data_IF_058216073590
#
_entry.id   IF_058216073590
#
_cell.length_a   1.000
_cell.length_b   1.000
_cell.length_c   1.000
_cell.angle_alpha   90.00
_cell.angle_beta   90.00
_cell.angle_gamma   90.00
#
_symmetry.space_group_name_H-M   'P 1'
#
loop_
_entity.id
_entity.type
_entity.pdbx_description
1 polymer ?
#
# COMPACT_ATOMS: atom_id res chain seq x y z
N UNK A 1 -5.00 -36.30 -17.91
CA UNK A 1 -6.06 -35.96 -16.77
C UNK A 1 -6.00 -34.71 -16.64
N UNK A 2 -7.10 -33.84 -16.65
CA UNK A 2 -7.60 -32.64 -16.09
C UNK A 2 -7.30 -32.19 -14.45
N UNK A 3 -6.22 -31.98 -14.27
CA UNK A 3 -6.33 -31.91 -12.69
C UNK A 3 -7.50 -30.85 -11.89
N UNK A 4 -8.67 -31.11 -10.63
CA UNK A 4 -9.45 -30.55 -11.06
C UNK A 4 -9.36 -28.78 -10.05
N UNK A 5 -10.09 -28.28 -10.94
CA UNK A 5 -10.65 -26.78 -10.85
C UNK A 5 -11.41 -26.73 -9.12
N UNK A 6 -10.27 -26.70 -8.17
CA UNK A 6 -11.24 -26.28 -6.90
C UNK A 6 -12.56 -25.30 -7.20
N UNK A 7 -13.76 -25.56 -7.12
CA UNK A 7 -14.58 -24.36 -7.26
C UNK A 7 -14.50 -23.91 -5.61
N UNK A 8 -13.35 -23.03 -4.89
CA UNK A 8 -13.47 -22.83 -4.16
C UNK A 8 -14.26 -21.95 -3.63
N UNK A 9 -15.43 -21.89 -3.12
CA UNK A 9 -16.01 -20.60 -2.40
C UNK A 9 -14.61 -19.43 -1.71
N UNK A 10 -15.53 -18.69 -1.84
CA UNK A 10 -14.76 -17.90 -0.43
C UNK A 10 -14.33 -18.67 0.76
N UNK A 11 -12.85 -17.99 1.07
CA UNK A 11 -12.52 -19.39 1.88
C UNK A 11 -13.35 -18.69 3.32
N UNK A 12 -12.89 -19.56 4.22
CA UNK A 12 -14.04 -19.64 5.65
C UNK A 12 -12.68 -19.22 6.12
N UNK A 13 -12.93 -17.80 6.68
CA UNK A 13 -11.45 -17.25 7.81
C UNK A 13 -11.66 -17.21 9.26
N UNK A 14 -13.15 -18.27 9.23
CA UNK A 14 -13.29 -18.36 10.76
C UNK A 14 -12.52 -19.72 11.36
N UNK A 15 -12.26 -20.18 10.55
CA UNK A 15 -11.27 -21.88 10.32
C UNK A 15 -9.60 -21.51 10.38
N UNK A 16 -8.88 -22.34 11.22
CA UNK A 16 -7.44 -22.07 11.12
C UNK A 16 -6.99 -22.67 9.66
N UNK A 17 -7.54 -23.50 8.87
CA UNK A 17 -7.52 -24.13 7.90
C UNK A 17 -7.78 -22.83 6.47
N UNK A 18 -8.78 -22.20 6.52
CA UNK A 18 -9.07 -21.08 5.37
C UNK A 18 -8.37 -20.25 6.22
N UNK A 19 -7.83 -19.53 7.17
CA UNK A 19 -7.20 -18.62 7.50
C UNK A 19 -5.91 -18.47 7.04
N UNK A 20 -5.89 -19.66 7.56
CA UNK A 20 -3.74 -20.58 7.16
C UNK A 20 -3.53 -20.14 5.83
N UNK A 21 -4.50 -20.68 4.77
CA UNK A 21 -4.37 -20.21 3.50
C UNK A 21 -4.40 -18.74 2.66
N UNK A 22 -5.52 -18.28 3.15
CA UNK A 22 -5.78 -17.11 3.40
C UNK A 22 -4.18 -15.89 3.92
N UNK A 23 -3.47 -16.46 4.84
CA UNK A 23 -2.16 -16.16 5.07
C UNK A 23 -1.02 -16.32 4.40
N UNK A 24 -0.98 -17.48 3.97
CA UNK A 24 -0.25 -17.53 2.71
C UNK A 24 -0.46 -16.71 1.54
N UNK A 25 -1.62 -16.53 0.68
CA UNK A 25 -1.97 -16.09 -0.11
C UNK A 25 -1.54 -14.55 -0.53
N UNK A 26 -1.58 -14.26 0.74
CA UNK A 26 -1.47 -12.20 1.44
C UNK A 26 -0.23 -12.41 2.11
N UNK A 27 0.61 -12.71 2.53
CA UNK A 27 1.62 -12.58 3.26
C UNK A 27 2.49 -11.45 3.00
N UNK A 28 3.22 -12.00 1.55
CA UNK A 28 3.86 -11.29 0.84
C UNK A 28 3.50 -9.74 0.27
N UNK A 29 2.06 -9.80 -0.19
CA UNK A 29 1.16 -8.58 -0.64
C UNK A 29 1.15 -7.40 0.54
N UNK A 30 0.89 -8.00 1.61
CA UNK A 30 0.98 -7.19 3.31
C UNK A 30 1.94 -6.82 3.89
N UNK A 31 3.40 -7.47 3.34
CA UNK A 31 4.38 -7.24 3.79
C UNK A 31 5.05 -6.03 3.28
N UNK A 32 4.83 -6.41 1.70
CA UNK A 32 5.33 -5.28 0.20
C UNK A 32 4.26 -4.03 1.03
N UNK A 33 3.65 -3.97 1.38
CA UNK A 33 2.08 -2.67 1.67
C UNK A 33 3.13 -1.96 2.74
N UNK A 34 3.59 -2.79 4.34
CA UNK A 34 4.12 -2.19 4.93
C UNK A 34 5.61 -1.67 4.93
N UNK A 35 6.54 -2.58 4.13
CA UNK A 35 7.66 -2.10 3.85
C UNK A 35 7.80 -1.05 2.89
N UNK A 36 7.38 -0.57 1.90
CA UNK A 36 6.84 0.71 1.02
C UNK A 36 6.44 2.19 2.37
N UNK A 37 6.16 1.59 3.71
CA UNK A 37 5.46 2.48 4.44
C UNK A 37 6.38 2.73 6.05
N UNK A 38 7.06 2.31 5.91
CA UNK A 38 7.80 1.58 7.19
C UNK A 38 9.38 1.19 6.52
N UNK A 39 10.20 2.06 7.41
CA UNK A 39 11.67 1.94 7.03
C UNK A 39 12.55 0.94 7.77
N UNK A 40 11.78 0.82 8.71
CA UNK A 40 12.91 -0.08 10.40
C UNK A 40 11.94 -1.83 9.24
N UNK A 41 12.65 -2.58 9.51
CA UNK A 41 12.22 -4.10 8.89
C UNK A 41 11.70 -4.71 9.96
N UNK A 42 12.46 -4.71 10.92
CA UNK A 42 11.75 -5.14 12.17
C UNK A 42 9.96 -4.36 12.62
N UNK A 43 10.23 -3.78 12.76
CA UNK A 43 8.54 -2.75 12.87
C UNK A 43 8.06 -3.52 11.57
N UNK A 44 8.13 -3.35 10.57
CA UNK A 44 8.18 -3.79 9.35
C UNK A 44 7.27 -5.23 9.36
N UNK A 45 7.80 -5.90 9.72
CA UNK A 45 7.43 -7.32 10.74
C UNK A 45 6.49 -7.61 11.53
N UNK A 46 6.82 -6.70 12.38
CA UNK A 46 5.94 -6.80 13.73
C UNK A 46 4.08 -5.92 13.15
N UNK A 47 4.21 -4.80 12.39
CA UNK A 47 3.17 -4.10 12.04
C UNK A 47 2.59 -5.29 11.01
N UNK A 48 3.31 -6.10 10.41
CA UNK A 48 2.34 -7.40 9.62
C UNK A 48 1.88 -8.55 10.26
N UNK A 49 2.68 -8.85 11.45
CA UNK A 49 1.76 -9.96 12.18
C UNK A 49 0.89 -9.48 12.75
N UNK A 50 0.41 -7.92 13.35
CA UNK A 50 -0.06 -6.81 13.95
C UNK A 50 -1.26 -6.92 12.87
N UNK A 51 -1.54 -6.54 11.42
CA UNK A 51 -2.42 -6.72 10.91
C UNK A 51 -2.84 -7.88 10.56
N UNK A 52 -2.38 -8.94 10.12
CA UNK A 52 -3.33 -10.32 10.28
C UNK A 52 -3.69 -11.02 11.74
N UNK A 53 -3.20 -10.96 12.99
CA UNK A 53 -3.77 -10.91 14.16
C UNK A 53 -5.13 -9.83 14.18
N UNK A 54 -4.96 -8.80 14.04
CA UNK A 54 -6.52 -8.04 13.68
C UNK A 54 -7.27 -8.21 12.48
N UNK A 55 -6.88 -9.17 11.70
CA UNK A 55 -6.92 -9.85 10.59
C UNK A 55 -8.63 -10.74 11.15
N UNK A 56 -7.61 -11.58 12.18
CA UNK A 56 -7.93 -12.88 12.45
C UNK A 56 -9.12 -12.68 13.55
N UNK A 57 -8.90 -11.92 14.18
CA UNK A 57 -10.01 -11.37 15.40
C UNK A 57 -11.35 -10.90 14.72
N UNK A 58 -11.13 -10.28 13.41
CA UNK A 58 -12.08 -9.83 12.38
C UNK A 58 -12.76 -10.13 11.71
N UNK A 59 -12.54 -11.48 11.59
CA UNK A 59 -12.81 -12.76 10.50
C UNK A 59 -14.36 -12.91 10.89
N UNK A 60 -14.68 -13.00 12.03
CA UNK A 60 -16.69 -12.96 11.71
C UNK A 60 -17.14 -12.02 11.13
N UNK A 61 -16.50 -10.92 11.09
CA UNK A 61 -17.26 -9.44 10.34
C UNK A 61 -16.72 -9.79 8.71
N UNK A 62 -15.91 -10.52 8.69
CA UNK A 62 -15.54 -10.32 6.90
C UNK A 62 -17.07 -10.92 6.57
N UNK A 63 -17.65 -10.14 5.20
CA UNK A 63 -18.90 -10.25 4.19
C UNK A 63 -18.08 -10.87 3.24
N UNK A 64 -18.16 -11.92 2.40
CA UNK A 64 -17.94 -12.00 0.88
C UNK A 64 -18.77 -11.36 0.06
N UNK A 65 -20.29 -10.48 0.67
CA UNK A 65 -21.41 -10.23 -0.32
C UNK A 65 -20.43 -8.45 -0.76
N UNK A 66 -19.81 -7.86 0.39
CA UNK A 66 -19.12 -7.03 0.68
C UNK A 66 -17.95 -6.99 -0.65
N UNK A 67 -17.08 -7.83 -0.60
CA UNK A 67 -15.86 -7.82 -1.90
C UNK A 67 -14.99 -8.55 -1.25
N UNK A 68 -13.75 -8.87 -2.31
CA UNK A 68 -13.31 -9.58 -2.16
C UNK A 68 -12.12 -9.36 -0.82
N UNK A 69 -11.58 -10.64 -0.43
CA UNK A 69 -10.74 -10.85 1.29
C UNK A 69 -9.83 -9.63 1.17
N UNK A 70 -8.84 -9.48 0.25
CA UNK A 70 -7.43 -8.91 0.00
C UNK A 70 -8.00 -7.10 0.25
N UNK A 71 -9.08 -6.92 -0.25
CA UNK A 71 -9.48 -5.35 -0.04
C UNK A 71 -9.70 -5.09 1.26
N UNK A 72 -10.33 -5.92 2.08
CA UNK A 72 -10.97 -6.25 3.57
C UNK A 72 -9.54 -5.85 3.99
N UNK A 73 -8.48 -6.96 3.78
CA UNK A 73 -7.55 -7.04 4.37
C UNK A 73 -6.38 -6.04 4.54
N UNK A 74 -6.48 -4.96 3.30
CA UNK A 74 -5.72 -3.78 3.30
C UNK A 74 -6.63 -2.64 4.14
N UNK A 75 -7.74 -2.88 4.30
CA UNK A 75 -8.63 -2.03 5.19
C UNK A 75 -7.82 -1.77 6.29
N UNK A 76 -7.70 -3.20 7.13
CA UNK A 76 -7.43 -3.59 8.22
C UNK A 76 -5.65 -2.57 8.24
N UNK A 77 -5.04 -3.43 7.28
CA UNK A 77 -3.93 -3.15 7.58
C UNK A 77 -3.50 -1.39 7.26
N UNK A 78 -4.31 -0.82 6.09
CA UNK A 78 -4.22 0.78 6.48
C UNK A 78 -4.89 1.03 8.26
N UNK A 79 -5.40 0.78 8.63
CA UNK A 79 -5.84 1.35 10.23
C UNK A 79 -5.17 1.56 11.18
N UNK A 80 -4.31 -0.23 11.13
CA UNK A 80 -2.97 -0.32 11.74
C UNK A 80 -1.89 0.65 11.96
N UNK A 81 -1.86 0.77 10.50
CA UNK A 81 -0.69 1.27 10.31
C UNK A 81 -0.90 3.07 10.70
N UNK A 82 -1.92 3.77 10.34
CA UNK A 82 -2.92 4.85 10.49
C UNK A 82 -2.46 5.04 12.14
N UNK A 83 -2.73 3.81 12.95
CA UNK A 83 -2.88 3.90 14.81
C UNK A 83 -1.40 3.77 15.11
N UNK A 84 -0.94 3.06 14.38
CA UNK A 84 1.02 3.19 14.61
C UNK A 84 1.30 4.85 14.39
N UNK A 85 0.85 5.37 13.33
CA UNK A 85 2.00 6.45 12.79
C UNK A 85 1.07 7.75 13.66
N UNK A 86 -0.31 7.21 14.26
CA UNK A 86 -0.65 8.30 15.80
C UNK A 86 -0.17 8.20 16.84
N UNK A 87 0.24 7.21 17.23
CA UNK A 87 1.02 6.98 18.40
C UNK A 87 2.62 7.53 18.33
N UNK A 88 3.53 7.32 17.23
CA UNK A 88 4.36 7.95 16.86
C UNK A 88 4.23 9.48 17.01
N UNK A 89 3.37 9.95 16.63
CA UNK A 89 2.93 11.22 16.39
C UNK A 89 3.10 11.82 18.35
N UNK A 90 2.19 11.14 18.61
CA UNK A 90 2.05 11.33 20.08
C UNK A 90 3.24 11.14 20.83
N UNK A 91 4.04 10.52 20.55
CA UNK A 91 5.75 10.45 21.11
C UNK A 91 7.13 11.36 20.53
N UNK A 92 6.86 11.76 19.67
CA UNK A 92 7.60 12.48 18.74
C UNK A 92 7.76 13.93 18.88
N UNK A 93 7.02 14.68 19.52
CA UNK A 93 7.20 15.99 20.22
C UNK A 93 8.17 16.06 20.89
N UNK A 94 9.06 14.91 21.02
CA UNK A 94 10.30 15.19 22.34
C UNK A 94 11.41 15.03 21.57
N UNK A 95 11.93 14.61 20.14
CA UNK A 95 12.95 13.94 19.30
C UNK A 95 13.20 14.10 17.79
N UNK A 96 13.11 15.45 17.16
CA UNK A 96 13.37 15.53 16.28
C UNK A 96 14.65 16.57 16.62
N UNK A 97 15.81 15.96 15.90
CA UNK A 97 17.56 16.28 15.35
C UNK A 97 18.34 15.33 15.44
N UNK A 98 19.09 14.95 14.06
CA UNK A 98 20.30 14.16 14.32
C UNK A 98 20.60 13.25 12.95
N UNK A 99 20.72 13.97 12.00
CA UNK A 99 21.51 13.63 10.71
C UNK A 99 22.50 13.49 10.43
N UNK A 100 24.18 12.98 10.26
CA UNK A 100 25.44 13.24 10.11
C UNK A 100 25.42 13.20 8.74
N UNK A 101 26.12 13.93 7.65
CA UNK A 101 26.58 13.42 6.28
C UNK A 101 28.10 12.73 6.42
N UNK A 102 28.06 12.10 5.00
CA UNK A 102 29.37 11.14 4.82
C UNK A 102 29.63 11.73 3.24
N UNK A 103 30.89 11.83 3.16
CA UNK A 103 31.39 12.68 1.77
C UNK A 103 31.86 11.45 0.68
N UNK A 104 31.88 12.10 -0.62
CA UNK A 104 31.77 11.05 -1.63
C UNK A 104 33.41 11.41 -2.84
N UNK A 105 33.54 9.99 -3.08
CA UNK A 105 35.05 10.08 -4.22
C UNK A 105 34.83 10.20 -5.67
N UNK A 106 35.72 10.63 -6.35
CA UNK A 106 35.75 11.79 -7.89
C UNK A 106 35.88 10.78 -8.80
N UNK A 107 35.46 9.43 -8.96
CA UNK A 107 35.89 8.67 -10.08
C UNK A 107 34.07 8.26 -10.82
N UNK A 108 32.83 8.80 -10.39
CA UNK A 108 32.11 8.62 -10.81
C UNK A 108 31.02 9.56 -11.75
N UNK A 109 31.90 10.71 -11.71
CA UNK A 109 31.35 11.65 -12.47
C UNK A 109 29.75 11.97 -13.40
N UNK A 110 30.31 11.04 -14.11
CA UNK A 110 28.85 11.36 -15.62
C UNK A 110 28.06 10.06 -15.06
N UNK A 111 27.97 9.04 -14.30
CA UNK A 111 27.27 8.22 -13.94
C UNK A 111 26.55 8.59 -12.14
N UNK A 112 26.83 9.63 -11.78
CA UNK A 112 26.73 10.22 -10.55
C UNK A 112 25.93 11.34 -11.06
N UNK A 113 26.09 12.07 -12.47
CA UNK A 113 25.30 13.32 -12.75
C UNK A 113 23.62 12.72 -13.20
N UNK A 114 23.65 11.45 -13.94
CA UNK A 114 22.41 10.46 -13.84
C UNK A 114 22.33 10.18 -13.00
N UNK A 115 22.70 9.60 -11.45
CA UNK A 115 22.24 9.40 -10.66
C UNK A 115 21.68 10.50 -9.95
N UNK A 116 22.16 11.70 -10.05
CA UNK A 116 21.51 12.51 -9.12
C UNK A 116 20.54 13.31 -9.96
N UNK A 117 20.18 13.55 -11.29
CA UNK A 117 19.06 13.86 -11.61
C UNK A 117 17.90 12.86 -11.04
N UNK A 118 17.87 11.99 -11.41
CA UNK A 118 17.42 10.62 -11.16
C UNK A 118 16.70 10.64 -9.64
N UNK A 119 17.81 11.08 -8.79
CA UNK A 119 17.63 11.13 -7.07
C UNK A 119 16.93 12.33 -6.46
N UNK A 120 17.40 13.64 -7.60
CA UNK A 120 16.86 14.83 -7.72
C UNK A 120 14.91 14.70 -8.22
N UNK A 121 14.64 14.19 -9.28
CA UNK A 121 13.18 13.32 -9.84
C UNK A 121 12.82 12.83 -8.68
N UNK A 122 13.41 11.80 -7.99
CA UNK A 122 12.33 10.97 -7.12
C UNK A 122 12.26 11.86 -6.02
N UNK A 123 13.52 12.68 -5.50
CA UNK A 123 12.80 13.15 -4.21
C UNK A 123 11.60 14.29 -4.70
N UNK A 124 11.65 14.65 -5.60
CA UNK A 124 10.14 16.16 -6.14
C UNK A 124 9.24 15.48 -6.23
N UNK A 125 9.40 13.74 -6.54
CA UNK A 125 8.23 12.95 -6.83
C UNK A 125 7.28 12.91 -5.37
N UNK A 126 8.69 12.54 -4.24
CA UNK A 126 8.10 11.74 -2.99
C UNK A 126 7.99 13.28 -2.64
N UNK A 127 8.76 14.50 -2.16
CA UNK A 127 7.80 15.76 -1.74
C UNK A 127 6.10 15.99 -2.14
N UNK A 128 6.05 15.74 -3.79
CA UNK A 128 4.84 15.87 -3.89
C UNK A 128 3.63 14.98 -3.40
N UNK A 129 4.45 14.04 -3.86
CA UNK A 129 3.69 12.73 -3.27
C UNK A 129 2.94 12.76 -1.70
N UNK A 130 4.19 13.10 -0.56
CA UNK A 130 4.16 13.57 0.34
C UNK A 130 3.32 14.64 0.55
N UNK A 131 2.85 15.88 -0.29
CA UNK A 131 2.06 16.87 -0.26
C UNK A 131 0.80 16.84 -0.29
N UNK A 132 0.42 15.71 -1.03
CA UNK A 132 -0.79 14.89 -1.36
C UNK A 132 -1.79 14.84 -0.46
N UNK A 133 -2.87 15.45 -0.16
CA UNK A 133 -3.78 15.33 1.13
C UNK A 133 -4.19 13.71 1.35
N UNK A 134 -4.13 13.01 2.68
CA UNK A 134 -4.63 12.09 2.62
C UNK A 134 -5.29 10.71 1.72
N UNK A 135 -6.90 11.89 1.49
CA UNK A 135 -7.85 10.71 0.87
C UNK A 135 -7.24 10.53 -0.94
N UNK A 136 -6.12 11.55 -1.04
CA UNK A 136 -5.82 11.42 -2.68
C UNK A 136 -4.59 10.61 -2.61
N UNK A 137 -3.40 10.58 -1.82
CA UNK A 137 -2.84 9.37 -1.39
C UNK A 137 -2.73 8.60 -1.29
N UNK A 138 -3.84 7.79 -0.69
CA UNK A 138 -4.47 6.44 -0.16
C UNK A 138 -5.05 5.72 -1.17
N UNK A 139 -5.68 6.71 -2.29
CA UNK A 139 -6.44 5.72 -3.08
C UNK A 139 -5.28 5.75 -4.41
N UNK A 140 -4.08 6.66 -4.13
CA UNK A 140 -3.24 6.53 -4.98
C UNK A 140 -2.30 5.10 -5.01
N UNK A 141 -1.89 5.45 -3.80
CA UNK A 141 -0.91 4.21 -2.91
C UNK A 141 -1.44 2.71 -3.00
N UNK A 142 -2.95 2.37 -3.11
CA UNK A 142 -3.52 1.08 -3.46
C UNK A 142 -3.59 1.16 -4.56
N UNK A 143 -3.97 1.96 -5.66
CA UNK A 143 -4.12 1.27 -6.58
C UNK A 143 -2.98 1.12 -7.72
N UNK A 144 -1.68 2.26 -7.27
CA UNK A 144 -0.49 1.98 -8.21
C UNK A 144 0.54 1.73 -7.51
N UNK A 145 0.89 1.78 -6.47
CA UNK A 145 1.94 1.01 -5.03
C UNK A 145 1.39 -0.83 -5.20
N UNK A 146 0.28 -0.87 -4.64
CA UNK A 146 -0.01 -1.80 -3.91
C UNK A 146 -1.09 -2.75 -4.93
N UNK A 147 -1.29 -2.37 -6.31
CA UNK A 147 -1.55 -3.00 -7.54
C UNK A 147 -3.14 -3.41 -7.46
N UNK A 148 -4.13 -2.78 -6.78
CA UNK A 148 -5.33 -3.07 -6.05
C UNK A 148 -6.36 -2.63 -7.32
N UNK A 149 -6.84 -3.04 -7.66
CA UNK A 149 -8.27 -2.11 -8.99
C UNK A 149 -8.93 -1.05 -7.93
N UNK A 150 -9.55 -0.28 -9.02
CA UNK A 150 -10.08 0.65 -8.42
C UNK A 150 -11.67 0.30 -7.70
N UNK A 151 -12.21 -1.23 -7.93
CA UNK A 151 -13.15 -1.27 -7.05
C UNK A 151 -12.56 -2.08 -5.69
N UNK A 152 -11.29 -2.72 -5.76
CA UNK A 152 -11.00 -3.22 -4.40
C UNK A 152 -10.39 -1.44 -3.49
N UNK A 153 -9.69 -0.96 -3.61
CA UNK A 153 -9.48 0.60 -3.26
C UNK A 153 -10.61 0.84 -3.13
N UNK A 154 -12.03 1.01 -3.30
CA UNK A 154 -13.05 1.66 -3.16
C UNK A 154 -13.49 0.71 -2.00
N UNK A 155 -13.15 -0.19 -1.83
CA UNK A 155 -13.99 -1.22 -0.60
C UNK A 155 -13.33 -0.85 0.56
N UNK A 156 -11.27 -0.84 0.18
CA UNK A 156 -10.64 -0.77 1.30
C UNK A 156 -10.58 0.46 1.94
N UNK A 157 -11.02 1.79 1.25
CA UNK A 157 -11.17 2.99 1.93
C UNK A 157 -12.61 3.15 2.54
N UNK A 158 -13.77 2.40 1.84
CA UNK A 158 -14.87 2.47 2.55
C UNK A 158 -15.51 3.98 1.77
N UNK A 159 -15.52 3.88 0.50
CA UNK A 159 -15.89 4.78 -0.48
C UNK A 159 -16.80 4.20 -1.87
N UNK A 160 -17.26 5.05 -2.62
CA UNK A 160 -17.35 4.78 -4.09
C UNK A 160 -16.15 4.58 -5.30
N UNK A 161 -16.67 4.02 -5.83
CA UNK A 161 -15.54 3.61 -7.05
C UNK A 161 -15.40 4.72 -7.96
N UNK A 162 -16.48 5.61 -8.20
CA UNK A 162 -16.70 6.65 -9.04
C UNK A 162 -15.62 7.26 -7.63
N UNK A 163 -15.48 7.91 -6.59
CA UNK A 163 -14.78 8.33 -5.62
C UNK A 163 -13.29 8.19 -5.86
N UNK A 164 -13.00 6.85 -6.14
CA UNK A 164 -11.59 6.29 -6.27
C UNK A 164 -11.13 6.90 -7.84
N UNK A 165 -11.81 7.20 -8.70
CA UNK A 165 -11.44 7.32 -9.87
C UNK A 165 -11.19 8.56 -10.03
N UNK A 166 -11.98 9.67 -9.04
CA UNK A 166 -11.50 10.72 -8.97
C UNK A 166 -10.41 11.72 -8.41
N UNK A 167 -10.59 10.88 -7.12
CA UNK A 167 -9.50 10.59 -6.39
C UNK A 167 -7.89 10.59 -6.82
N UNK A 168 -7.82 9.95 -7.66
CA UNK A 168 -6.95 8.96 -8.37
C UNK A 168 -6.36 10.47 -9.88
N UNK A 169 -7.46 10.66 -10.76
CA UNK A 169 -7.11 11.63 -11.71
C UNK A 169 -6.39 12.80 -10.42
N UNK A 170 -7.52 13.63 -9.43
CA UNK A 170 -6.68 14.70 -8.98
C UNK A 170 -5.27 14.43 -8.48
N UNK A 171 -4.84 13.21 -7.72
CA UNK A 171 -3.45 12.78 -8.04
C UNK A 171 -2.65 12.77 -8.60
N UNK A 172 -3.10 12.29 -9.63
CA UNK A 172 -2.01 12.49 -10.50
C UNK A 172 -1.88 13.76 -10.87
N UNK A 173 -3.06 14.65 -11.31
CA UNK A 173 -2.06 16.11 -11.38
C UNK A 173 -1.80 16.76 -10.79
N UNK A 174 -1.48 16.71 -9.20
CA UNK A 174 -0.94 17.07 -8.69
C UNK A 174 0.71 16.73 -8.55
N UNK A 175 0.81 15.38 -8.87
CA UNK A 175 1.71 14.67 -9.13
C UNK A 175 2.75 15.31 -10.80
N UNK A 176 1.95 16.10 -11.92
CA UNK A 176 2.34 16.26 -12.96
C UNK A 176 3.07 15.14 -13.84
N UNK A 177 1.81 13.95 -13.71
CA UNK A 177 2.37 12.75 -14.46
C UNK A 177 1.41 12.90 -15.82
N UNK A 178 2.07 12.33 -16.46
CA UNK A 178 2.03 12.24 -18.33
C UNK A 178 0.46 11.75 -18.02
N UNK A 179 -0.45 11.48 -19.10
CA UNK A 179 -1.58 10.59 -19.54
C UNK A 179 -1.27 9.34 -20.03
N UNK A 180 -0.28 9.21 -20.06
CA UNK A 180 0.53 7.97 -20.79
C UNK A 180 0.52 7.08 -19.55
N UNK A 181 0.28 6.83 -18.73
CA UNK A 181 -0.01 5.64 -17.67
C UNK A 181 -1.74 5.30 -17.40
N UNK A 182 -2.47 6.08 -17.80
CA UNK A 182 -3.91 5.28 -18.05
C UNK A 182 -4.27 4.68 -18.46
N UNK A 183 -3.87 3.94 -19.64
CA UNK A 183 -4.36 3.15 -20.77
C UNK A 183 -4.19 1.91 -20.67
N UNK A 184 -2.91 1.28 -19.68
CA UNK A 184 -2.59 0.01 -19.68
C UNK A 184 -3.79 -0.72 -18.85
N UNK A 185 -4.39 0.07 -17.58
CA UNK A 185 -5.18 -0.25 -16.98
C UNK A 185 -6.43 -0.31 -16.97
N UNK A 186 -6.87 0.83 -18.06
CA UNK A 186 -8.27 0.44 -18.04
C UNK A 186 -8.54 -0.70 -18.95
N UNK A 187 -8.15 -1.27 -20.14
CA UNK A 187 -7.85 -2.61 -20.52
C UNK A 187 -8.59 -3.49 -19.97
N UNK A 188 -7.65 -3.75 -18.74
CA UNK A 188 -7.62 -4.90 -17.81
C UNK A 188 -9.10 -4.74 -17.19
N UNK A 189 -9.85 -4.10 -17.00
CA UNK A 189 -11.16 -3.48 -16.36
C UNK A 189 -12.48 -4.06 -17.04
N UNK A 190 -12.03 -4.33 -18.32
CA UNK A 190 -13.53 -4.51 -18.65
C UNK A 190 -13.87 -6.49 -19.16
#
# INVERSE_FOLDING_TARGET
>A
MPSPRHETGPPDLTTPEGFGAFYEEHIDAVLGFVTRRVADPHLAADLTADIFLAAMGSARGYRPDRGAPVAWLFGIARNVLSGHARGLARESGALARLSGRRLLDDQDVAALEERIDAQRAFRELAERHAALSEPLRAALDLVVLDQLTPAEAAQALGVTQATVRVRLHRARRALGAPRSMTAVQMEAAR
#
